data_IF_706356059126
#
_entry.id   IF_706356059126
#
_cell.length_a   1.000
_cell.length_b   1.000
_cell.length_c   1.000
_cell.angle_alpha   90.00
_cell.angle_beta   90.00
_cell.angle_gamma   90.00
#
_symmetry.space_group_name_H-M   'P 1'
#
loop_
_entity.id
_entity.type
_entity.pdbx_description
1 polymer ?
#
# COMPACT_ATOMS: atom_id res chain seq x y z
N UNK A 1 8.81 26.99 -6.20
CA UNK A 1 10.26 26.65 -6.22
C UNK A 1 10.45 26.07 -4.91
N UNK A 2 10.81 24.89 -4.31
CA UNK A 2 11.27 23.90 -3.09
C UNK A 2 12.68 24.55 -3.20
N UNK A 3 13.39 24.09 -1.66
CA UNK A 3 14.46 24.08 -1.46
C UNK A 3 15.40 22.75 -1.29
N UNK A 4 16.77 22.82 -2.40
CA UNK A 4 17.40 21.78 -2.66
C UNK A 4 18.37 21.85 -1.36
N UNK A 5 18.72 20.27 -1.37
CA UNK A 5 19.94 20.31 -0.14
C UNK A 5 20.67 19.32 -0.68
N UNK A 6 22.05 19.28 0.00
CA UNK A 6 23.02 18.49 -0.30
C UNK A 6 22.95 17.02 0.75
N UNK A 7 22.16 16.38 0.73
CA UNK A 7 22.04 15.35 1.66
C UNK A 7 23.15 14.58 1.91
N UNK A 8 24.19 14.25 3.21
CA UNK A 8 25.05 13.60 3.55
C UNK A 8 24.64 11.85 3.09
N UNK A 9 25.58 10.64 3.41
CA UNK A 9 25.05 9.72 3.22
C UNK A 9 24.83 9.23 4.37
N UNK A 10 25.35 9.85 5.65
CA UNK A 10 25.13 9.21 7.05
C UNK A 10 23.51 9.75 7.49
N UNK A 11 23.20 11.25 7.22
CA UNK A 11 21.49 11.18 7.41
C UNK A 11 20.69 10.30 6.36
N UNK A 12 21.19 10.05 5.15
CA UNK A 12 20.13 9.19 4.43
C UNK A 12 20.00 7.84 5.25
N UNK A 13 21.38 7.16 5.90
CA UNK A 13 21.43 5.95 6.46
C UNK A 13 20.62 6.10 8.11
N UNK A 14 20.46 7.54 8.38
CA UNK A 14 19.30 8.33 9.73
C UNK A 14 17.77 7.81 9.63
N UNK A 15 17.70 8.28 8.51
CA UNK A 15 16.42 7.65 7.55
C UNK A 15 15.94 6.35 7.33
N UNK A 16 16.89 5.75 6.73
CA UNK A 16 17.05 3.95 6.57
C UNK A 16 16.75 3.44 8.30
N UNK A 17 17.01 3.71 8.89
CA UNK A 17 16.97 3.34 10.71
C UNK A 17 15.78 3.60 10.88
N UNK A 18 15.05 4.79 10.69
CA UNK A 18 13.83 5.07 11.42
C UNK A 18 12.90 4.59 10.54
N UNK A 19 12.91 4.72 9.27
CA UNK A 19 11.65 4.25 8.45
C UNK A 19 11.67 3.37 7.39
N UNK A 20 12.87 2.71 7.03
CA UNK A 20 12.93 1.59 6.02
C UNK A 20 12.76 0.58 6.92
N UNK A 21 11.62 -0.37 6.86
CA UNK A 21 11.56 -1.99 7.41
C UNK A 21 11.78 -2.82 6.48
N UNK A 22 11.45 -2.35 4.93
CA UNK A 22 12.10 -3.93 4.16
C UNK A 22 12.58 -2.67 2.68
N UNK A 23 13.22 -2.92 2.17
CA UNK A 23 14.22 -2.53 1.04
C UNK A 23 13.05 -2.59 -0.41
N UNK A 24 11.89 -3.05 -0.10
CA UNK A 24 11.19 -2.63 -1.48
C UNK A 24 10.25 -1.56 -1.48
N UNK A 25 10.31 -0.92 -2.47
CA UNK A 25 9.91 0.86 -2.25
C UNK A 25 9.23 0.99 -3.43
N UNK A 26 8.24 2.06 -3.87
CA UNK A 26 7.78 2.42 -5.17
C UNK A 26 8.65 3.81 -5.11
N UNK A 27 8.98 4.40 -6.45
CA UNK A 27 9.30 5.72 -7.07
C UNK A 27 7.61 6.29 -7.87
N UNK A 28 7.35 7.70 -7.45
CA UNK A 28 6.82 8.57 -7.89
C UNK A 28 7.14 9.00 -9.58
N UNK A 29 6.32 8.66 -10.39
CA UNK A 29 6.60 9.42 -11.93
C UNK A 29 6.96 10.78 -12.20
N UNK A 30 8.14 10.99 -12.60
CA UNK A 30 9.16 12.69 -12.35
C UNK A 30 7.65 13.51 -13.18
N UNK A 31 7.12 12.64 -14.51
CA UNK A 31 6.20 13.60 -15.52
C UNK A 31 4.79 12.60 -15.00
N UNK A 32 3.89 13.79 -14.93
CA UNK A 32 2.46 13.47 -14.91
C UNK A 32 2.44 12.40 -16.32
N UNK A 33 1.19 11.64 -15.94
CA UNK A 33 0.71 10.92 -17.53
C UNK A 33 -0.65 12.07 -18.54
N UNK A 34 -0.30 11.65 -19.30
CA UNK A 34 -1.49 12.90 -20.54
C UNK A 34 -2.53 12.71 -19.97
N UNK A 35 -3.13 11.93 -18.76
CA UNK A 35 -4.71 12.03 -18.00
C UNK A 35 -4.25 12.95 -16.15
N UNK A 36 -3.25 13.97 -16.13
CA UNK A 36 -2.76 14.29 -14.92
C UNK A 36 -2.23 13.70 -14.17
N UNK A 37 -2.38 12.23 -14.30
CA UNK A 37 -2.10 11.46 -13.03
C UNK A 37 -0.20 11.17 -12.62
N UNK A 38 -0.52 11.03 -11.38
CA UNK A 38 1.11 10.33 -11.35
C UNK A 38 1.64 9.34 -10.43
N UNK A 39 1.52 8.49 -11.46
CA UNK A 39 1.67 7.00 -10.79
C UNK A 39 2.99 6.88 -10.13
N UNK A 40 2.33 5.47 -8.93
CA UNK A 40 3.93 4.79 -8.40
C UNK A 40 4.21 3.48 -9.36
N UNK A 41 5.36 3.57 -9.37
CA UNK A 41 6.24 2.07 -10.27
C UNK A 41 6.84 1.46 -8.97
N UNK A 42 7.03 0.41 -8.90
CA UNK A 42 7.55 -0.51 -8.10
C UNK A 42 9.32 -0.69 -8.65
N UNK A 43 10.11 -0.40 -7.78
CA UNK A 43 11.45 0.31 -7.97
C UNK A 43 12.17 -1.46 -8.82
N UNK A 44 12.39 -1.15 -9.99
CA UNK A 44 13.21 -2.18 -10.54
C UNK A 44 14.99 -1.64 -10.95
N UNK A 45 15.50 -2.51 -11.23
CA UNK A 45 16.73 -2.21 -12.08
C UNK A 45 16.09 -2.15 -13.71
N UNK A 46 16.60 -0.93 -14.88
CA UNK A 46 16.19 -0.45 -15.88
C UNK A 46 16.81 -2.07 -16.78
N UNK A 47 17.46 -2.10 -16.68
CA UNK A 47 18.12 -2.95 -17.44
C UNK A 47 18.18 -4.51 -17.25
N UNK A 48 18.16 -5.03 -16.16
CA UNK A 48 17.95 -6.06 -16.19
C UNK A 48 16.18 -6.51 -15.15
N UNK A 49 15.65 -5.45 -14.99
CA UNK A 49 14.00 -5.40 -14.71
C UNK A 49 13.74 -6.18 -13.11
N UNK A 50 15.25 -6.36 -12.91
CA UNK A 50 14.98 -6.98 -11.30
C UNK A 50 14.50 -5.91 -9.94
N UNK A 51 13.99 -6.68 -8.99
CA UNK A 51 13.45 -5.51 -7.81
C UNK A 51 15.59 -5.01 -7.25
N UNK A 52 14.91 -3.14 -7.57
CA UNK A 52 16.49 -2.88 -7.21
C UNK A 52 15.81 -2.45 -5.43
N UNK A 53 16.92 -2.91 -4.92
CA UNK A 53 16.73 -2.50 -3.47
C UNK A 53 17.09 -0.85 -2.84
N UNK A 54 16.02 -0.61 -1.95
CA UNK A 54 16.11 0.92 -1.00
C UNK A 54 17.31 0.70 -0.78
N UNK A 55 17.97 1.96 -1.11
CA UNK A 55 19.54 2.31 -0.74
C UNK A 55 19.74 3.38 -0.05
N UNK A 56 21.04 4.22 0.41
CA UNK A 56 21.31 5.49 0.63
C UNK A 56 21.03 6.03 -0.73
N UNK A 57 21.62 6.08 -1.74
CA UNK A 57 21.98 7.05 -2.86
C UNK A 57 19.98 7.07 -3.06
N UNK A 58 19.29 6.64 -3.08
CA UNK A 58 18.03 6.65 -3.29
C UNK A 58 17.09 7.68 -2.28
N UNK A 59 17.54 7.11 -1.39
CA UNK A 59 17.34 8.43 -0.50
C UNK A 59 17.42 9.49 0.22
N UNK A 60 19.16 10.13 -0.27
CA UNK A 60 19.62 11.04 -0.77
C UNK A 60 18.63 12.14 -1.59
N UNK A 61 18.36 10.59 -3.10
CA UNK A 61 17.52 11.53 -3.92
C UNK A 61 16.09 11.82 -3.69
N UNK A 62 15.81 10.96 -2.63
CA UNK A 62 14.53 11.70 -2.10
C UNK A 62 14.37 12.90 -1.47
N UNK A 63 15.39 12.79 -0.17
CA UNK A 63 15.66 13.93 0.85
C UNK A 63 15.93 15.21 -0.34
N UNK A 64 17.42 15.29 -1.06
CA UNK A 64 17.30 16.73 -2.10
C UNK A 64 15.73 16.74 -3.28
N UNK A 65 14.85 15.94 -2.79
CA UNK A 65 13.94 16.28 -3.60
C UNK A 65 13.86 16.06 -5.07
N UNK A 66 14.89 15.38 -5.66
CA UNK A 66 14.85 14.29 -6.64
C UNK A 66 13.93 13.51 -7.15
N UNK A 67 13.84 12.56 -6.26
CA UNK A 67 12.60 11.23 -6.04
C UNK A 67 11.82 11.72 -5.50
N UNK A 68 10.63 11.43 -5.35
CA UNK A 68 9.45 10.96 -4.14
C UNK A 68 9.25 9.38 -4.52
N UNK A 69 9.62 8.73 -3.32
CA UNK A 69 9.46 7.35 -2.96
C UNK A 69 8.08 7.53 -1.67
N UNK A 70 7.35 5.67 -1.79
CA UNK A 70 6.81 5.41 -0.89
C UNK A 70 7.13 3.74 -0.10
N UNK A 71 6.76 3.90 0.68
CA UNK A 71 7.85 2.63 1.94
C UNK A 71 6.36 1.93 2.02
N UNK A 72 6.56 0.72 2.37
CA UNK A 72 5.39 -0.29 2.24
C UNK A 72 6.44 -0.68 4.33
N UNK A 73 4.87 -0.46 5.00
CA UNK A 73 4.86 -0.91 6.60
C UNK A 73 5.46 -2.15 6.51
N UNK A 74 4.68 -2.93 6.25
CA UNK A 74 4.87 -4.79 6.91
C UNK A 74 6.52 -5.11 6.33
N UNK A 75 6.95 -5.74 6.96
CA UNK A 75 8.00 -6.80 6.70
C UNK A 75 7.39 -8.35 6.53
N UNK A 76 7.35 -8.72 5.08
CA UNK A 76 6.69 -9.96 5.14
C UNK A 76 7.51 -11.59 5.83
N UNK A 77 8.12 -11.34 6.08
CA UNK A 77 9.16 -12.28 6.90
C UNK A 77 8.55 -12.63 8.57
N UNK A 78 8.49 -11.39 8.99
CA UNK A 78 7.81 -11.29 10.36
C UNK A 78 6.52 -11.09 10.37
N UNK A 79 6.19 -10.22 9.87
CA UNK A 79 4.66 -9.64 9.72
C UNK A 79 5.04 -8.46 10.69
N UNK A 80 6.03 -7.09 10.83
CA UNK A 80 5.97 -6.35 11.95
C UNK A 80 6.54 -5.30 10.94
N UNK A 81 6.40 -4.45 11.71
CA UNK A 81 6.29 -2.82 11.44
C UNK A 81 7.60 -2.04 12.39
N UNK A 82 8.05 -0.80 11.46
CA UNK A 82 8.85 0.03 12.89
C UNK A 82 8.22 1.34 12.85
N UNK A 83 7.30 1.60 12.17
CA UNK A 83 6.29 2.61 12.68
C UNK A 83 4.65 2.02 12.34
N UNK A 84 3.77 2.97 13.33
CA UNK A 84 2.54 3.32 12.79
C UNK A 84 2.42 5.00 12.06
N UNK A 85 1.87 4.91 10.96
CA UNK A 85 1.18 6.27 10.28
C UNK A 85 -0.19 6.34 10.35
N UNK A 86 -0.82 7.28 11.10
CA UNK A 86 -2.13 7.86 10.91
C UNK A 86 -2.25 8.81 9.71
N UNK A 87 -2.75 8.10 8.39
CA UNK A 87 -3.34 9.50 7.49
C UNK A 87 -4.50 10.24 7.26
N UNK A 88 -4.28 11.61 8.05
CA UNK A 88 -5.42 12.21 7.94
C UNK A 88 -5.29 13.04 6.54
N UNK A 89 -6.40 12.59 6.08
CA UNK A 89 -6.89 13.20 4.43
C UNK A 89 -8.66 13.17 4.36
N UNK A 90 -8.77 14.19 5.33
CA UNK A 90 -10.36 14.86 5.44
C UNK A 90 -10.41 16.22 6.22
N UNK A 91 -12.14 16.58 6.10
CA UNK A 91 -12.26 17.84 7.07
C UNK A 91 -12.01 17.97 8.17
N UNK A 92 -11.19 18.38 9.06
CA UNK A 92 -11.18 18.36 10.47
C UNK A 92 -10.21 17.44 10.48
N UNK A 93 -9.10 16.53 10.01
CA UNK A 93 -8.07 15.90 10.01
C UNK A 93 -6.90 16.33 11.14
N UNK A 94 -6.41 17.81 10.70
CA UNK A 94 -5.81 18.53 11.94
C UNK A 94 -6.38 17.89 12.94
N UNK A 95 -7.21 18.41 12.98
CA UNK A 95 -7.40 18.49 14.81
C UNK A 95 -7.74 17.07 15.61
N UNK A 96 -8.50 16.66 14.37
CA UNK A 96 -8.05 14.48 15.10
C UNK A 96 -7.16 14.10 14.90
N UNK A 97 -6.12 14.76 14.49
CA UNK A 97 -4.68 13.92 14.98
C UNK A 97 -4.03 14.77 15.77
N UNK A 98 -3.85 15.89 15.73
CA UNK A 98 -3.70 16.43 17.52
C UNK A 98 -4.69 16.43 18.88
N UNK A 99 -5.46 15.74 18.72
CA UNK A 99 -6.35 15.05 19.59
C UNK A 99 -5.69 13.31 19.94
N UNK A 100 -5.46 12.44 18.38
CA UNK A 100 -5.08 11.36 18.87
C UNK A 100 -3.61 11.51 19.69
N UNK A 101 -2.73 12.37 19.01
CA UNK A 101 -1.48 12.88 19.59
C UNK A 101 -1.41 13.34 21.25
N UNK A 102 -2.18 13.92 21.35
CA UNK A 102 -2.77 14.25 23.40
C UNK A 102 -2.78 13.13 23.80
N UNK A 103 -3.81 12.28 23.69
CA UNK A 103 -4.10 11.11 24.17
C UNK A 103 -2.92 9.87 24.15
N UNK A 104 -2.68 9.51 23.15
CA UNK A 104 -1.15 9.23 22.47
C UNK A 104 0.03 9.47 24.04
N UNK A 105 -0.25 11.09 24.37
CA UNK A 105 0.78 11.51 24.99
C UNK A 105 0.42 11.07 26.51
N UNK A 106 -0.47 10.86 26.90
CA UNK A 106 -0.99 10.71 28.06
C UNK A 106 -0.29 9.23 28.47
N UNK A 107 -0.96 8.14 27.10
CA UNK A 107 0.06 6.92 27.73
C UNK A 107 1.50 6.94 27.51
N UNK A 108 1.81 8.16 27.67
CA UNK A 108 3.41 7.73 27.68
C UNK A 108 4.07 7.72 26.28
N UNK A 109 3.49 7.83 24.99
CA UNK A 109 3.82 7.67 23.88
C UNK A 109 3.90 8.69 23.03
N UNK A 110 5.38 9.07 22.26
CA UNK A 110 5.42 9.73 21.56
C UNK A 110 5.18 10.01 20.28
N UNK A 111 4.38 10.58 19.83
CA UNK A 111 4.17 11.03 17.95
C UNK A 111 4.56 12.11 17.69
N UNK A 112 4.96 12.34 16.31
CA UNK A 112 5.29 13.24 15.53
C UNK A 112 4.19 13.78 14.36
N UNK A 113 3.50 14.44 14.62
CA UNK A 113 2.75 14.97 13.15
C UNK A 113 3.63 15.89 11.92
N UNK A 114 3.86 15.23 10.80
CA UNK A 114 4.14 15.43 9.36
C UNK A 114 3.09 16.27 8.82
N UNK A 115 3.01 17.98 8.55
CA UNK A 115 1.95 17.76 7.89
C UNK A 115 2.11 17.42 6.23
N UNK A 116 0.97 17.55 6.11
CA UNK A 116 0.31 17.01 4.28
C UNK A 116 -0.36 18.01 3.67
N UNK A 117 -1.01 18.04 2.54
CA UNK A 117 -1.12 18.81 1.24
C UNK A 117 -2.90 19.15 1.93
N UNK A 118 -3.74 18.30 2.71
CA UNK A 118 -4.83 18.20 3.24
C UNK A 118 -5.38 17.95 4.51
N UNK A 119 -3.72 17.59 5.17
CA UNK A 119 -4.05 17.37 6.97
C UNK A 119 -2.74 16.95 7.12
N UNK A 120 -2.46 16.19 7.91
CA UNK A 120 -1.30 15.82 8.15
C UNK A 120 -0.78 13.88 8.33
N UNK A 121 -0.18 13.51 9.07
CA UNK A 121 0.36 12.00 8.98
C UNK A 121 0.93 11.92 10.50
N UNK A 122 0.39 11.58 11.16
CA UNK A 122 0.97 11.09 12.69
C UNK A 122 1.76 9.74 12.71
N UNK A 123 2.67 10.23 13.52
CA UNK A 123 3.62 8.69 13.51
C UNK A 123 4.30 8.65 14.60
N UNK A 124 4.24 7.33 14.76
CA UNK A 124 4.61 6.75 16.18
C UNK A 124 6.19 5.41 15.80
N UNK A 125 6.89 5.86 16.14
CA UNK A 125 8.27 5.07 16.26
C UNK A 125 8.14 3.88 17.04
N UNK A 126 8.13 2.60 16.68
CA UNK A 126 8.95 1.85 17.65
C UNK A 126 10.02 1.48 17.97
N UNK A 127 10.80 0.77 19.17
CA UNK A 127 12.29 0.57 19.86
C UNK A 127 12.55 -0.05 18.67
N UNK A 128 11.71 -1.47 18.70
CA UNK A 128 11.90 -2.83 17.60
C UNK A 128 10.74 -2.80 16.92
N UNK A 129 10.93 -3.66 15.42
CA UNK A 129 9.95 -3.74 14.96
C UNK A 129 8.86 -4.33 15.68
N UNK A 130 7.32 -3.84 15.62
CA UNK A 130 5.98 -4.42 16.39
C UNK A 130 4.93 -5.17 15.65
N UNK A 131 4.54 -6.15 16.06
CA UNK A 131 3.59 -6.95 15.17
C UNK A 131 2.44 -6.00 14.81
N UNK A 132 1.98 -5.97 13.23
CA UNK A 132 1.35 -5.23 12.63
C UNK A 132 0.00 -5.20 13.14
N UNK A 133 -0.48 -6.04 13.44
CA UNK A 133 -1.75 -6.43 13.88
C UNK A 133 -1.92 -5.85 15.09
N UNK A 134 -1.08 -6.00 16.03
CA UNK A 134 -1.53 -5.45 17.78
C UNK A 134 -1.53 -3.54 17.31
N UNK A 135 -0.46 -3.57 16.43
CA UNK A 135 -0.61 -1.68 16.26
C UNK A 135 -1.58 -1.24 16.09
N UNK A 136 -2.13 -2.18 14.99
CA UNK A 136 -3.95 -1.28 14.17
C UNK A 136 -4.94 -1.42 15.93
N UNK A 137 -4.90 -2.94 16.46
CA UNK A 137 -5.35 -3.09 17.62
C UNK A 137 -5.83 -1.60 18.54
N UNK A 138 -4.54 -1.81 18.86
CA UNK A 138 -4.31 -0.18 19.42
C UNK A 138 -4.57 1.48 18.80
N UNK A 139 -4.59 1.77 17.87
CA UNK A 139 -4.98 2.65 17.23
C UNK A 139 -6.63 2.86 16.94
N UNK A 140 -7.03 1.59 16.63
CA UNK A 140 -8.30 1.62 16.39
C UNK A 140 -8.97 2.08 17.35
N UNK A 141 -9.26 1.13 18.80
CA UNK A 141 -9.69 1.08 19.82
C UNK A 141 -8.92 2.85 20.08
N UNK A 142 -8.36 3.38 20.10
CA UNK A 142 -8.08 4.75 20.48
C UNK A 142 -8.63 5.55 19.90
N UNK A 143 -8.63 5.65 18.76
CA UNK A 143 -9.18 6.50 17.24
C UNK A 143 -10.75 6.40 18.20
N UNK A 144 -11.36 4.80 18.21
CA UNK A 144 -12.88 5.15 18.76
C UNK A 144 -13.33 5.79 19.29
N UNK A 145 -12.54 5.18 21.01
CA UNK A 145 -12.86 6.13 22.32
C UNK A 145 -12.59 7.45 22.02
N UNK A 146 -12.37 8.20 21.22
CA UNK A 146 -12.19 9.14 20.70
C UNK A 146 -13.13 9.95 19.69
N UNK A 147 -13.62 9.21 19.36
CA UNK A 147 -14.75 9.72 18.12
C UNK A 147 -14.06 10.25 16.78
N UNK A 148 -12.91 9.65 16.52
CA UNK A 148 -12.14 10.16 15.11
C UNK A 148 -12.51 9.05 14.53
N UNK A 149 -13.25 9.24 13.15
CA UNK A 149 -13.43 8.99 12.10
C UNK A 149 -12.35 7.99 11.51
N UNK A 150 -12.36 6.59 11.06
CA UNK A 150 -11.83 5.89 10.51
C UNK A 150 -12.11 5.08 9.30
N UNK A 151 -11.15 5.57 8.24
CA UNK A 151 -12.18 5.00 7.12
C UNK A 151 -11.88 3.54 6.68
N UNK A 152 -13.09 2.83 6.51
CA UNK A 152 -13.82 1.83 6.35
C UNK A 152 -15.08 1.61 7.28
N UNK A 153 -15.69 0.18 7.78
CA UNK A 153 -16.72 0.42 8.52
C UNK A 153 -17.77 0.80 8.57
N UNK A 154 -17.93 1.09 7.25
CA UNK A 154 -19.16 2.16 6.72
C UNK A 154 -18.84 3.41 6.42
N UNK A 155 -17.99 4.36 7.02
CA UNK A 155 -17.54 5.41 6.24
C UNK A 155 -16.58 5.32 4.91
N UNK A 156 -16.70 6.54 4.80
CA UNK A 156 -16.39 6.60 3.58
C UNK A 156 -14.97 7.95 3.45
N UNK A 157 -14.53 8.65 5.02
CA UNK A 157 -14.17 9.54 4.80
C UNK A 157 -13.62 9.74 6.59
N UNK A 158 -12.26 10.10 7.15
CA UNK A 158 -11.84 9.61 7.88
C UNK A 158 -9.97 9.35 8.04
N UNK A 159 -9.46 9.50 9.26
CA UNK A 159 -8.28 8.71 9.03
C UNK A 159 -7.69 6.68 8.01
N UNK A 160 -6.48 7.28 7.87
CA UNK A 160 -6.32 5.79 8.02
C UNK A 160 -5.09 5.16 8.09
N UNK A 161 -4.88 4.44 8.81
CA UNK A 161 -3.85 3.88 9.79
C UNK A 161 -3.09 2.55 9.01
N UNK A 162 -1.68 3.34 9.09
CA UNK A 162 -0.89 1.95 8.65
C UNK A 162 -0.08 1.68 9.56
N UNK A 163 0.44 0.27 9.59
CA UNK A 163 -0.02 -0.88 8.19
C UNK A 163 -1.28 -0.88 8.58
N UNK A 164 -2.16 -1.05 7.39
CA UNK A 164 -3.50 -1.29 6.65
C UNK A 164 -3.72 -2.80 6.82
N UNK A 165 -3.44 -3.31 7.11
CA UNK A 165 -3.35 -4.89 7.09
C UNK A 165 -2.54 -5.52 8.48
N UNK A 166 -3.37 -6.63 8.82
CA UNK A 166 -2.87 -7.27 10.03
C UNK A 166 -1.57 -8.03 9.63
N UNK A 167 -1.57 -8.72 8.47
CA UNK A 167 -0.60 -9.51 8.09
C UNK A 167 -0.47 -9.35 6.43
N UNK A 168 0.32 -9.35 5.54
CA UNK A 168 0.83 -9.90 3.82
C UNK A 168 1.04 -11.20 3.98
N UNK A 169 0.62 -11.93 2.72
CA UNK A 169 0.77 -12.69 2.04
C UNK A 169 2.44 -12.92 1.29
N UNK A 170 3.51 -14.05 0.82
CA UNK A 170 4.07 -14.04 -0.09
C UNK A 170 4.21 -13.33 -1.39
N UNK A 171 4.99 -12.40 -1.04
CA UNK A 171 4.81 -11.84 -3.03
C UNK A 171 4.02 -10.32 -2.99
N UNK A 172 3.08 -10.52 -1.58
CA UNK A 172 2.09 -9.17 -1.55
C UNK A 172 3.27 -8.14 -1.02
N UNK A 173 2.99 -6.89 -1.14
CA UNK A 173 3.63 -5.81 -0.94
C UNK A 173 3.18 -5.13 0.31
N UNK A 174 1.65 -5.12 0.51
CA UNK A 174 0.79 -4.91 1.49
C UNK A 174 0.59 -2.84 0.78
N UNK A 175 0.02 -1.84 1.59
CA UNK A 175 -0.13 -0.69 1.03
C UNK A 175 1.57 0.08 1.45
N UNK A 176 1.35 1.10 0.37
CA UNK A 176 2.44 2.00 0.56
C UNK A 176 1.92 3.47 1.25
N UNK A 177 3.31 4.28 1.68
CA UNK A 177 2.53 5.24 2.42
C UNK A 177 3.99 6.30 1.16
N UNK A 178 3.80 7.62 1.14
CA UNK A 178 4.55 8.07 1.16
C UNK A 178 5.54 8.90 2.23
N UNK A 179 7.07 8.48 1.58
CA UNK A 179 8.65 8.43 2.60
C UNK A 179 8.12 10.42 2.93
N UNK A 180 8.65 10.50 4.41
CA UNK A 180 8.18 12.14 4.76
C UNK A 180 9.17 12.40 3.99
N UNK A 181 9.72 14.39 4.77
CA UNK A 181 10.75 14.88 4.36
C UNK A 181 10.92 15.20 2.78
N UNK A 182 10.53 14.39 1.91
CA UNK A 182 10.33 14.47 0.51
C UNK A 182 9.44 15.27 -0.25
N UNK A 183 9.70 15.83 -1.43
CA UNK A 183 8.52 16.73 -2.22
C UNK A 183 7.49 15.70 -2.64
N UNK A 184 6.71 16.40 -2.80
CA UNK A 184 5.16 16.25 -2.93
C UNK A 184 5.60 16.95 -4.69
N UNK A 185 5.19 15.77 -5.64
CA UNK A 185 5.05 16.03 -7.09
C UNK A 185 4.12 17.15 -7.18
N UNK A 186 2.52 16.72 -6.67
CA UNK A 186 1.66 17.22 -6.96
C UNK A 186 1.62 18.86 -6.81
N UNK A 187 2.27 19.10 -5.82
CA UNK A 187 2.22 20.68 -5.14
C UNK A 187 3.58 21.22 -5.33
N UNK A 188 4.51 20.21 -5.85
CA UNK A 188 5.66 20.83 -5.66
C UNK A 188 6.62 21.58 -4.61
N UNK A 189 5.93 21.31 -3.10
CA UNK A 189 6.26 21.59 -1.65
C UNK A 189 6.77 20.44 -0.81
N UNK A 190 7.23 20.72 -0.23
CA UNK A 190 8.28 19.99 1.30
C UNK A 190 7.24 20.09 2.47
N UNK A 191 6.65 19.15 2.80
CA UNK A 191 5.71 19.14 4.07
C UNK A 191 7.04 18.27 5.19
N UNK A 192 7.08 19.08 6.58
CA UNK A 192 7.81 18.95 7.53
C UNK A 192 7.10 18.68 9.24
N UNK A 193 7.90 17.98 9.59
CA UNK A 193 7.52 17.41 11.15
C UNK A 193 7.44 18.91 12.06
N UNK A 194 6.04 19.19 12.29
CA UNK A 194 5.77 20.76 12.92
C UNK A 194 6.74 20.95 13.76
N UNK A 195 7.58 20.02 15.03
CA UNK A 195 8.30 20.62 16.00
C UNK A 195 9.78 20.70 15.71
N UNK A 196 9.94 20.89 14.14
CA UNK A 196 11.43 20.52 14.20
C UNK A 196 11.87 22.16 12.76
N UNK A 197 13.40 22.08 12.61
CA UNK A 197 13.48 23.39 11.60
C UNK A 197 13.18 22.05 10.42
N UNK A 198 13.13 23.41 9.22
CA UNK A 198 13.08 23.24 7.84
C UNK A 198 13.47 22.28 7.34
N UNK A 199 14.48 21.32 7.90
CA UNK A 199 15.79 20.72 7.49
C UNK A 199 15.77 19.40 6.58
N UNK A 200 16.43 18.56 6.41
CA UNK A 200 16.28 17.36 6.81
C UNK A 200 17.55 16.78 7.70
N UNK A 201 18.22 17.14 7.98
CA UNK A 201 19.41 16.72 9.03
C UNK A 201 18.14 17.36 10.39
N UNK A 202 17.91 17.85 10.85
CA UNK A 202 17.17 18.57 12.11
C UNK A 202 15.79 18.33 12.51
N UNK A 203 15.48 17.81 11.36
CA UNK A 203 14.18 16.99 10.94
C UNK A 203 14.24 15.47 11.64
N UNK A 204 15.89 14.80 11.42
CA UNK A 204 16.20 13.41 11.56
C UNK A 204 16.31 13.28 13.32
N UNK A 205 16.95 14.42 13.31
CA UNK A 205 17.41 14.86 14.91
C UNK A 205 16.20 14.73 15.96
N UNK A 206 15.15 15.35 15.48
CA UNK A 206 13.97 15.34 16.31
C UNK A 206 13.40 14.36 16.36
N UNK A 207 12.87 13.18 15.28
CA UNK A 207 12.39 12.50 15.39
C UNK A 207 13.39 11.06 15.98
N UNK A 208 14.74 10.77 16.06
CA UNK A 208 15.80 10.19 16.64
C UNK A 208 15.39 10.12 18.05
N UNK A 209 15.20 11.88 18.80
CA UNK A 209 14.92 11.95 19.85
C UNK A 209 13.63 11.80 20.40
N UNK A 210 12.95 11.95 19.86
CA UNK A 210 11.07 10.53 20.40
C UNK A 210 11.78 9.26 21.37
N UNK A 211 11.09 9.37 22.39
CA UNK A 211 10.46 8.09 23.37
C UNK A 211 10.04 7.21 22.19
N UNK A 212 10.63 5.87 21.78
CA UNK A 212 10.14 4.78 20.91
C UNK A 212 9.10 4.37 21.51
N UNK A 213 8.21 3.33 21.01
CA UNK A 213 7.43 2.46 21.49
C UNK A 213 7.63 1.41 21.32
N UNK A 214 7.54 0.39 23.16
CA UNK A 214 8.08 -0.55 23.23
C UNK A 214 6.94 -1.85 22.98
N UNK A 215 7.39 -3.05 22.89
CA UNK A 215 6.40 -4.37 22.62
C UNK A 215 5.73 -4.20 23.72
N UNK A 216 6.43 -4.39 25.20
CA UNK A 216 5.87 -4.72 26.35
C UNK A 216 4.30 -3.65 26.81
N UNK A 217 4.90 -2.03 26.37
CA UNK A 217 3.83 -1.54 26.50
C UNK A 217 2.78 -1.47 25.38
N UNK A 218 2.76 -1.32 24.16
CA UNK A 218 1.66 -2.05 23.14
C UNK A 218 0.86 -2.92 23.41
N UNK A 219 1.64 -4.27 23.99
CA UNK A 219 0.86 -5.36 24.43
C UNK A 219 -0.14 -4.66 25.82
N UNK A 220 0.33 -4.06 26.88
CA UNK A 220 -0.48 -3.23 28.26
C UNK A 220 -1.61 -2.20 27.55
N UNK A 221 -1.56 -1.70 26.38
CA UNK A 221 -1.95 -1.10 26.00
C UNK A 221 -3.75 -1.62 25.41
N UNK A 222 -3.33 -2.61 24.50
CA UNK A 222 -4.38 -3.62 23.94
C UNK A 222 -4.74 -4.86 24.59
N UNK A 223 -4.33 -4.83 26.41
CA UNK A 223 -4.87 -6.00 26.84
C UNK A 223 -6.31 -5.92 26.91
N UNK A 224 -7.20 -7.27 26.70
CA UNK A 224 -8.16 -7.50 26.75
C UNK A 224 -8.81 -6.90 25.38
N UNK A 225 -8.29 -5.85 24.48
CA UNK A 225 -8.97 -5.30 23.13
C UNK A 225 -8.40 -6.37 21.89
N UNK A 226 -9.74 -6.07 21.35
CA UNK A 226 -9.41 -6.88 20.00
C UNK A 226 -10.12 -5.88 18.98
N UNK A 227 -9.14 -6.09 17.10
CA UNK A 227 -10.12 -5.20 16.37
C UNK A 227 -11.55 -5.35 16.30
N UNK A 228 -11.65 -4.08 16.08
CA UNK A 228 -12.97 -3.64 16.54
C UNK A 228 -13.75 -4.27 15.04
N UNK A 229 -15.19 -5.05 15.33
CA UNK A 229 -15.86 -5.99 14.10
C UNK A 229 -15.84 -5.25 12.75
N UNK A 230 -16.02 -3.84 12.71
CA UNK A 230 -16.51 -3.24 11.56
C UNK A 230 -15.25 -2.96 10.63
N UNK A 231 -14.08 -3.22 11.48
CA UNK A 231 -12.46 -3.41 10.68
C UNK A 231 -11.58 -4.53 10.62
N UNK A 232 -12.51 -5.37 11.02
CA UNK A 232 -11.64 -6.59 10.98
C UNK A 232 -11.69 -6.82 9.16
N UNK A 233 -10.64 -7.43 8.67
CA UNK A 233 -10.39 -8.08 7.31
C UNK A 233 -11.67 -8.91 7.54
N UNK A 234 -11.96 -8.91 5.87
CA UNK A 234 -13.31 -10.17 5.81
C UNK A 234 -12.30 -11.11 5.88
N UNK A 235 -12.77 -12.46 6.44
CA UNK A 235 -12.19 -13.82 6.64
C UNK A 235 -12.04 -14.36 5.08
N UNK A 236 -11.02 -14.60 4.33
CA UNK A 236 -10.71 -14.70 2.89
C UNK A 236 -11.40 -16.63 3.29
N UNK A 237 -12.56 -16.91 3.25
CA UNK A 237 -12.72 -18.05 2.50
C UNK A 237 -12.17 -18.86 1.96
N UNK A 238 -11.73 -19.91 2.54
CA UNK A 238 -10.85 -21.17 1.26
C UNK A 238 -11.82 -21.42 0.43
N UNK A 239 -11.20 -20.74 -1.10
CA UNK A 239 -12.31 -20.97 -2.03
C UNK A 239 -12.17 -22.93 -1.71
N UNK A 240 -13.71 -23.25 -1.27
CA UNK A 240 -13.91 -24.96 -1.18
C UNK A 240 -14.42 -24.29 -3.02
N UNK A 241 -14.09 -25.21 -3.89
CA UNK A 241 -14.81 -26.02 -4.84
C UNK A 241 -16.05 -25.97 -4.88
N UNK A 242 -17.51 -25.63 -5.03
CA UNK A 242 -18.42 -26.04 -4.45
C UNK A 242 -18.74 -27.31 -5.17
N UNK A 243 -19.19 -28.48 -4.52
CA UNK A 243 -19.41 -29.42 -4.53
C UNK A 243 -20.62 -29.57 -6.00
N UNK A 244 -19.96 -30.44 -6.84
CA UNK A 244 -21.16 -29.99 -8.76
C UNK A 244 -22.67 -30.31 -8.20
N UNK A 245 -23.65 -29.23 -8.49
CA UNK A 245 -24.29 -29.03 -9.07
C UNK A 245 -24.56 -29.41 -9.62
N UNK A 246 -25.28 -30.30 -10.75
CA UNK A 246 -25.72 -29.92 -12.11
C UNK A 246 -26.78 -29.40 -12.31
N UNK A 247 -26.32 -28.08 -12.91
CA UNK A 247 -27.42 -27.36 -13.28
C UNK A 247 -26.94 -26.50 -14.05
N UNK A 248 -26.95 -26.44 -15.44
CA UNK A 248 -26.38 -25.34 -16.64
C UNK A 248 -24.80 -25.19 -15.99
N UNK A 249 -23.81 -25.55 -16.63
CA UNK A 249 -22.28 -24.46 -16.24
C UNK A 249 -22.20 -23.71 -16.76
N UNK A 250 -22.28 -22.48 -15.86
CA UNK A 250 -21.84 -21.23 -16.55
C UNK A 250 -20.59 -21.26 -16.74
N UNK A 251 -19.57 -20.31 -17.78
CA UNK A 251 -18.70 -21.01 -17.77
C UNK A 251 -17.61 -20.33 -17.81
N UNK A 252 -16.55 -20.39 -16.89
CA UNK A 252 -15.52 -19.98 -16.47
C UNK A 252 -14.05 -20.36 -17.10
N UNK A 253 -13.13 -19.27 -17.76
CA UNK A 253 -12.16 -19.23 -18.36
C UNK A 253 -10.75 -19.92 -17.88
N UNK A 254 -10.62 -20.02 -16.43
CA UNK A 254 -9.61 -20.62 -15.77
C UNK A 254 -9.98 -22.98 -15.63
N UNK A 255 -10.33 -22.74 -16.31
CA UNK A 255 -11.00 -24.38 -16.64
C UNK A 255 -10.70 -25.04 -17.93
N UNK A 256 -10.29 -23.61 -18.79
CA UNK A 256 -9.61 -24.18 -20.14
C UNK A 256 -8.43 -23.44 -20.45
N UNK A 257 -7.69 -22.65 -19.74
CA UNK A 257 -6.38 -22.21 -19.48
C UNK A 257 -5.93 -21.64 -18.17
N UNK A 258 -4.65 -22.58 -18.37
CA UNK A 258 -3.50 -22.14 -17.07
C UNK A 258 -2.51 -20.58 -17.33
N UNK A 259 -3.52 -19.93 -15.93
CA UNK A 259 -2.10 -18.48 -15.82
C UNK A 259 -0.74 -19.58 -15.65
N UNK A 260 -0.08 -17.88 -15.76
CA UNK A 260 1.51 -18.53 -15.98
C UNK A 260 2.02 -17.34 -14.80
N UNK A 261 1.58 -16.24 -14.51
CA UNK A 261 1.87 -15.42 -13.60
C UNK A 261 0.34 -14.44 -13.12
N UNK A 262 0.83 -13.73 -11.68
CA UNK A 262 -0.51 -13.15 -11.44
C UNK A 262 0.09 -11.67 -10.82
N UNK A 263 -0.92 -10.67 -10.63
CA UNK A 263 -0.15 -9.75 -9.69
C UNK A 263 -1.76 -9.75 -8.72
N UNK A 264 -1.70 -7.89 -7.89
CA UNK A 264 -2.47 -7.88 -7.50
C UNK A 264 -3.93 -8.04 -7.53
N UNK A 265 -4.47 -7.63 -9.14
CA UNK A 265 -5.62 -7.95 -9.74
C UNK A 265 -5.96 -8.66 -10.55
N UNK A 266 -4.97 -9.40 -10.95
CA UNK A 266 -5.40 -10.36 -12.31
C UNK A 266 -4.77 -11.88 -12.16
N UNK A 267 -5.01 -12.37 -12.89
CA UNK A 267 -3.85 -13.68 -13.40
C UNK A 267 -3.83 -13.45 -14.69
N UNK A 268 -2.75 -13.80 -14.75
CA UNK A 268 -1.93 -13.42 -16.72
C UNK A 268 -1.90 -15.03 -17.08
N UNK A 269 -2.46 -14.84 -18.60
CA UNK A 269 -2.09 -16.44 -19.15
C UNK A 269 -2.14 -16.14 -20.57
N UNK A 270 -1.77 -17.14 -21.41
CA UNK A 270 -1.85 -17.34 -23.10
C UNK A 270 -3.17 -16.99 -23.25
N UNK A 271 -3.60 -15.76 -24.67
CA UNK A 271 -5.34 -15.99 -24.82
C UNK A 271 -4.79 -16.57 -26.20
N UNK A 272 -6.11 -18.18 -26.07
CA UNK A 272 -6.93 -18.96 -26.94
C UNK A 272 -7.14 -18.31 -28.02
N UNK A 273 -7.60 -17.45 -28.12
CA UNK A 273 -7.80 -16.74 -29.84
C UNK A 273 -6.11 -16.24 -30.24
N UNK A 274 -5.77 -15.33 -29.83
CA UNK A 274 -4.32 -15.17 -29.85
C UNK A 274 -3.50 -16.33 -30.35
N UNK A 275 -3.43 -17.58 -29.65
CA UNK A 275 -2.44 -18.68 -29.78
C UNK A 275 -2.90 -19.22 -31.31
N UNK A 276 -4.52 -19.50 -31.71
CA UNK A 276 -4.84 -20.00 -32.85
C UNK A 276 -4.32 -19.08 -33.57
N UNK A 277 -4.17 -17.59 -33.59
CA UNK A 277 -3.61 -16.68 -34.64
C UNK A 277 -2.05 -16.24 -34.52
N UNK A 278 -1.62 -17.17 -33.91
CA UNK A 278 0.13 -17.11 -33.79
C UNK A 278 0.47 -15.90 -33.41
N UNK A 279 -0.47 -15.37 -32.72
CA UNK A 279 0.19 -13.54 -32.11
C UNK A 279 0.26 -13.56 -30.89
N UNK A 280 0.14 -14.47 -29.79
CA UNK A 280 0.52 -14.59 -28.65
C UNK A 280 1.91 -14.86 -28.14
N UNK A 281 2.84 -13.89 -28.52
CA UNK A 281 4.02 -14.31 -28.39
C UNK A 281 4.92 -14.38 -27.12
N UNK A 282 4.20 -13.21 -26.18
CA UNK A 282 4.70 -13.44 -24.34
C UNK A 282 3.80 -14.29 -24.03
N UNK A 283 3.20 -15.14 -24.20
CA UNK A 283 1.96 -15.57 -23.22
C UNK A 283 1.60 -15.19 -21.97
N UNK A 284 1.27 -14.15 -22.19
CA UNK A 284 0.41 -12.73 -21.13
C UNK A 284 -1.00 -11.82 -21.72
N UNK A 285 -1.37 -12.50 -22.91
CA UNK A 285 -2.18 -11.53 -23.25
C UNK A 285 -4.02 -11.65 -22.64
N UNK A 286 -4.01 -12.52 -22.22
CA UNK A 286 -5.11 -12.43 -21.06
C UNK A 286 -5.11 -12.07 -19.88
N UNK A 287 -5.74 -11.04 -19.41
CA UNK A 287 -5.68 -10.57 -18.09
C UNK A 287 -7.54 -11.31 -17.79
N UNK A 288 -7.04 -12.29 -16.25
CA UNK A 288 -8.48 -13.22 -15.61
C UNK A 288 -8.43 -12.34 -14.46
N UNK A 289 -9.41 -11.61 -14.31
CA UNK A 289 -9.85 -11.01 -12.61
C UNK A 289 -9.60 -12.27 -11.61
N UNK A 290 -9.01 -11.75 -10.53
CA UNK A 290 -8.87 -12.46 -9.29
C UNK A 290 -9.99 -12.85 -8.93
N UNK A 291 -10.60 -11.84 -8.34
CA UNK A 291 -12.07 -11.62 -7.67
C UNK A 291 -12.83 -12.06 -8.54
N UNK A 292 -12.97 -11.97 -9.44
CA UNK A 292 -14.19 -13.09 -10.43
C UNK A 292 -14.34 -13.28 -11.59
N UNK A 293 -13.14 -14.80 -12.14
CA UNK A 293 -12.51 -15.26 -13.19
C UNK A 293 -13.66 -14.97 -14.22
N UNK A 294 -14.68 -14.84 -14.18
CA UNK A 294 -15.73 -14.45 -15.44
C UNK A 294 -15.60 -13.19 -16.34
N UNK A 295 -14.19 -12.29 -15.39
CA UNK A 295 -14.20 -11.14 -16.21
C UNK A 295 -12.65 -11.55 -16.18
N UNK A 296 -12.65 -11.09 -17.82
CA UNK A 296 -11.16 -11.38 -18.56
C UNK A 296 -10.91 -11.07 -19.82
N UNK A 297 -10.12 -10.41 -20.03
CA UNK A 297 -9.71 -9.47 -21.33
C UNK A 297 -8.18 -9.43 -21.81
N UNK A 298 -8.82 -9.46 -23.10
CA UNK A 298 -6.84 -9.63 -24.03
C UNK A 298 -6.56 -8.37 -24.48
N UNK A 299 -5.08 -7.98 -23.93
CA UNK A 299 -4.84 -6.93 -24.00
C UNK A 299 -4.03 -6.95 -25.64
N UNK A 300 -4.07 -8.01 -26.14
CA UNK A 300 -4.09 -7.76 -27.82
C UNK A 300 -5.05 -7.99 -28.82
N UNK A 301 -6.30 -7.80 -27.78
CA UNK A 301 -7.49 -7.11 -28.95
C UNK A 301 -8.83 -8.09 -28.92
N UNK A 302 -8.77 -9.55 -28.96
CA UNK A 302 -9.66 -10.38 -29.22
C UNK A 302 -11.27 -10.05 -28.10
N UNK A 303 -12.13 -10.31 -28.89
CA UNK A 303 -13.03 -10.04 -27.70
C UNK A 303 -13.66 -11.43 -27.13
N UNK A 304 -14.54 -11.67 -26.50
CA UNK A 304 -14.80 -12.51 -25.89
C UNK A 304 -15.11 -13.36 -26.71
N UNK A 305 -15.99 -13.30 -27.50
CA UNK A 305 -16.72 -14.09 -28.62
C UNK A 305 -15.43 -14.85 -29.31
N UNK A 306 -13.83 -14.35 -29.60
CA UNK A 306 -13.30 -14.77 -30.07
C UNK A 306 -12.46 -15.80 -29.31
N UNK A 307 -12.37 -15.86 -28.08
CA UNK A 307 -11.76 -15.95 -27.13
C UNK A 307 -12.17 -17.65 -27.17
N UNK A 308 -13.77 -17.46 -26.95
CA UNK A 308 -14.16 -18.29 -26.45
C UNK A 308 -14.70 -19.59 -27.61
N UNK A 309 -14.48 -18.94 -28.89
CA UNK A 309 -14.87 -19.73 -29.81
C UNK A 309 -13.73 -20.73 -29.93
N UNK A 310 -12.70 -19.87 -29.76
CA UNK A 310 -10.91 -20.62 -29.80
C UNK A 310 -11.31 -21.58 -28.90
N UNK A 311 -11.79 -21.63 -27.95
CA UNK A 311 -11.90 -22.66 -26.94
C UNK A 311 -13.25 -23.68 -27.03
N UNK A 312 -13.99 -23.56 -28.09
CA UNK A 312 -14.89 -24.35 -28.57
C UNK A 312 -16.22 -24.37 -27.32
N UNK A 313 -16.33 -22.85 -26.90
CA UNK A 313 -17.20 -22.87 -25.62
C UNK A 313 -18.26 -21.55 -26.37
N UNK A 314 -18.69 -21.05 -27.65
CA UNK A 314 -19.04 -19.60 -28.27
C UNK A 314 -20.00 -18.71 -27.17
N UNK A 315 -20.48 -17.73 -26.96
CA UNK A 315 -21.22 -17.54 -26.63
C UNK A 315 -22.76 -17.51 -27.20
N UNK A 316 -23.93 -18.03 -26.14
CA UNK A 316 -25.05 -17.69 -26.99
C UNK A 316 -25.99 -16.64 -27.50
N UNK A 317 -25.84 -16.60 -28.87
CA UNK A 317 -26.70 -15.59 -29.53
C UNK A 317 -27.77 -15.34 -28.97
N UNK A 318 -28.12 -14.30 -28.17
CA UNK A 318 -29.83 -13.97 -27.69
C UNK A 318 -30.20 -13.70 -28.81
N UNK A 319 -31.40 -14.77 -28.91
CA UNK A 319 -32.27 -14.99 -30.41
C UNK A 319 -33.21 -13.66 -30.22
N UNK A 320 -32.68 -12.44 -31.34
CA UNK A 320 -33.60 -11.45 -31.24
C UNK A 320 -34.93 -11.39 -31.28
N UNK A 321 -35.44 -11.40 -30.23
CA UNK A 321 -37.31 -10.90 -30.45
C UNK A 321 -37.88 -9.67 -31.09
#
# INVERSE_FOLDING_TARGET
MYAKFSVSRDTANDFIRLFVNRRAYSMQAQKPLPNGKVPYFLARDWTTKQPKPLDADVIRMHLNGDVTINLYAINPETQRCKWVAIDGDFDGAVEALFKLQWELKQDGVEAAIEASRRGGHLWIFAETPLLASECRIYIYNLALKLGVPIVGGGLKQGIEVFPKQDQIEEGEFGNAIRAPLGVHRKTNRRYWFYDAPTEPLPQLAYLNGLKKLTETELRSFIQGMTLPENYKPPIREPYVPSPFREVQQEFRILDYVRPKTKDHRNWWAPCPSCRQAGRDKSGDNLAIQIANPRYYKCWAGCSADDIRSALGQPLRKKRMA
#
